data_IF_995676596316
#
_entry.id   IF_995676596316
#
_cell.length_a   1.000
_cell.length_b   1.000
_cell.length_c   1.000
_cell.angle_alpha   90.00
_cell.angle_beta   90.00
_cell.angle_gamma   90.00
#
_symmetry.space_group_name_H-M   'P 1'
#
loop_
_entity.id
_entity.type
_entity.pdbx_description
1 polymer ?
#
# COMPACT_ATOMS: atom_id res chain seq x y z
N UNK A 1 -42.86 12.65 -11.07
CA UNK A 1 -41.79 13.74 -10.89
C UNK A 1 -40.50 13.08 -10.59
N UNK A 2 -39.14 13.70 -11.79
CA UNK A 2 -38.38 13.13 -11.19
C UNK A 2 -37.54 14.00 -9.98
N UNK A 3 -37.07 13.37 -8.92
CA UNK A 3 -36.47 13.78 -7.60
C UNK A 3 -35.40 14.50 -8.01
N UNK A 4 -35.52 15.62 -7.60
CA UNK A 4 -33.88 16.31 -7.76
C UNK A 4 -32.90 15.94 -7.10
N UNK A 5 -31.63 15.43 -8.42
CA UNK A 5 -30.52 15.12 -7.88
C UNK A 5 -29.45 15.84 -6.29
N UNK A 6 -29.48 14.93 -5.35
CA UNK A 6 -28.97 15.33 -4.02
C UNK A 6 -27.99 16.38 -4.22
N UNK A 7 -28.26 17.63 -3.71
CA UNK A 7 -26.44 18.88 -3.57
C UNK A 7 -25.55 17.56 -3.03
N UNK A 8 -24.03 18.14 -3.77
CA UNK A 8 -23.13 17.41 -3.70
C UNK A 8 -22.52 17.79 -2.50
N UNK A 9 -22.45 16.57 -1.48
CA UNK A 9 -21.71 16.57 0.06
C UNK A 9 -20.46 17.75 -0.48
N UNK A 10 -20.18 18.87 -0.15
CA UNK A 10 -18.95 19.64 -0.15
C UNK A 10 -17.92 19.03 1.20
N UNK A 11 -16.52 18.50 0.92
CA UNK A 11 -15.64 18.45 2.07
C UNK A 11 -14.36 19.32 2.06
N UNK A 12 -14.00 19.84 2.78
CA UNK A 12 -12.92 20.74 2.36
C UNK A 12 -11.40 20.11 3.42
N UNK A 13 -10.53 19.72 2.91
CA UNK A 13 -9.08 19.52 4.14
C UNK A 13 -8.34 20.19 4.41
N UNK A 14 -7.57 20.48 5.04
CA UNK A 14 -6.44 21.16 5.27
C UNK A 14 -5.39 20.53 4.96
N UNK A 15 -5.25 20.22 4.07
CA UNK A 15 -3.90 19.46 3.09
C UNK A 15 -4.11 19.28 1.84
N UNK A 16 -2.96 19.14 1.11
CA UNK A 16 -2.83 18.85 0.10
C UNK A 16 -2.18 17.49 -0.44
N UNK A 17 -2.16 16.87 0.64
CA UNK A 17 -1.57 15.76 0.55
C UNK A 17 -2.27 14.44 0.19
N UNK A 18 -1.96 13.71 -1.00
CA UNK A 18 -3.23 12.57 -1.42
C UNK A 18 -3.21 11.61 -0.85
N UNK A 19 -2.41 10.94 0.01
CA UNK A 19 -2.71 10.43 1.23
C UNK A 19 -4.16 10.46 2.49
N UNK A 20 -3.99 11.98 2.79
CA UNK A 20 -5.29 12.71 3.46
C UNK A 20 -6.05 12.54 2.95
N UNK A 21 -6.28 13.45 1.69
CA UNK A 21 -7.41 13.28 0.64
C UNK A 21 -8.24 12.33 0.36
N UNK A 22 -7.33 10.83 0.05
CA UNK A 22 -8.05 9.95 -0.18
C UNK A 22 -8.97 9.24 1.55
N UNK A 23 -8.09 9.18 1.74
CA UNK A 23 -8.58 8.54 3.95
C UNK A 23 -9.78 9.58 3.65
N UNK A 24 -10.01 10.67 3.80
CA UNK A 24 -11.23 11.95 3.70
C UNK A 24 -12.33 11.35 3.11
N UNK A 25 -11.70 11.02 1.48
CA UNK A 25 -12.67 11.01 0.40
C UNK A 25 -13.36 9.63 0.72
N UNK A 26 -12.62 8.46 0.84
CA UNK A 26 -13.50 6.69 1.26
C UNK A 26 -14.15 7.29 2.49
N UNK A 27 -13.44 7.71 3.40
CA UNK A 27 -14.53 8.03 4.92
C UNK A 27 -16.14 8.47 4.57
N UNK A 28 -15.79 9.49 3.75
CA UNK A 28 -17.06 10.49 3.71
C UNK A 28 -17.69 10.10 2.57
N UNK A 29 -17.23 8.93 1.54
CA UNK A 29 -18.28 8.61 0.04
C UNK A 29 -18.87 6.84 1.00
N UNK A 30 -18.03 6.69 2.03
CA UNK A 30 -18.73 5.11 3.15
C UNK A 30 -20.02 5.69 4.27
N UNK A 31 -19.32 7.02 4.33
CA UNK A 31 -20.40 7.74 5.19
C UNK A 31 -21.84 8.02 5.02
N UNK A 32 -21.88 8.94 3.55
CA UNK A 32 -22.80 9.49 2.98
C UNK A 32 -22.89 8.92 1.33
N UNK A 33 -23.31 7.56 1.50
CA UNK A 33 -23.43 6.94 -0.22
C UNK A 33 -24.29 8.11 -1.11
N UNK A 34 -25.51 7.91 -0.42
CA UNK A 34 -26.42 9.01 -1.00
C UNK A 34 -26.17 10.01 -1.78
N UNK A 35 -24.88 10.83 -1.37
CA UNK A 35 -24.67 12.37 -1.57
C UNK A 35 -23.59 12.32 -2.82
N UNK A 36 -23.26 13.02 -3.82
CA UNK A 36 -22.18 13.20 -4.69
C UNK A 36 -21.32 13.92 -3.68
N UNK A 37 -20.06 13.67 -4.22
CA UNK A 37 -19.33 13.74 -2.75
C UNK A 37 -18.27 14.63 -4.03
N UNK A 38 -17.67 16.09 -3.44
CA UNK A 38 -16.74 17.01 -3.92
C UNK A 38 -15.77 17.42 -2.62
N UNK A 39 -14.90 16.62 -2.76
CA UNK A 39 -13.36 16.77 -1.88
C UNK A 39 -12.21 17.75 -2.48
N UNK A 40 -11.62 18.61 -1.67
CA UNK A 40 -11.23 19.60 -2.35
C UNK A 40 -10.11 19.91 -1.08
N UNK A 41 -8.91 20.04 -1.08
CA UNK A 41 -7.98 19.80 -0.83
C UNK A 41 -6.65 21.00 -0.36
N UNK A 42 -6.71 22.40 0.72
CA UNK A 42 -6.68 23.48 0.92
C UNK A 42 -4.96 23.27 1.29
N UNK A 43 -4.13 24.17 1.03
CA UNK A 43 -2.70 24.53 2.02
C UNK A 43 -3.02 25.10 2.40
N UNK A 44 -2.91 25.30 3.40
CA UNK A 44 -2.99 25.85 5.25
C UNK A 44 -2.09 25.07 6.35
N UNK A 45 -1.60 26.54 7.05
CA UNK A 45 0.09 26.11 7.81
C UNK A 45 -1.28 24.90 8.89
N UNK A 46 0.02 23.99 9.99
CA UNK A 46 -0.38 23.94 10.91
C UNK A 46 -0.52 24.18 12.09
N UNK A 47 0.08 25.26 12.52
CA UNK A 47 0.45 26.41 13.41
C UNK A 47 1.14 25.93 14.78
N UNK A 48 1.79 25.18 14.48
CA UNK A 48 2.67 23.65 15.64
C UNK A 48 4.23 23.39 14.28
N UNK A 49 5.30 22.88 15.07
CA UNK A 49 6.13 22.39 14.72
C UNK A 49 5.87 20.98 13.37
N UNK A 50 7.34 21.19 12.53
CA UNK A 50 7.05 20.03 11.41
C UNK A 50 7.01 18.48 12.00
N UNK A 51 7.21 18.37 13.30
CA UNK A 51 7.29 17.36 13.60
C UNK A 51 6.51 17.37 15.43
N UNK A 52 5.29 17.55 15.30
CA UNK A 52 4.79 17.44 16.67
C UNK A 52 4.75 16.62 17.61
N UNK A 53 5.16 17.11 18.52
CA UNK A 53 5.59 16.01 20.04
C UNK A 53 4.59 16.12 21.37
N UNK A 54 4.03 14.95 21.01
CA UNK A 54 2.87 15.08 22.17
C UNK A 54 1.71 14.77 22.39
N UNK A 55 0.56 14.61 22.55
CA UNK A 55 -1.12 14.86 22.46
C UNK A 55 -1.09 16.14 22.04
N UNK A 56 -0.66 16.76 23.41
CA UNK A 56 -1.70 18.57 22.79
C UNK A 56 -1.30 19.77 21.53
N UNK A 57 0.78 19.07 21.23
CA UNK A 57 0.71 20.06 20.32
C UNK A 57 -0.11 19.04 18.55
N UNK A 58 0.19 18.06 18.73
CA UNK A 58 -0.52 17.27 17.25
C UNK A 58 -1.85 17.10 17.65
N UNK A 59 -2.80 17.17 18.28
CA UNK A 59 -3.96 18.05 18.32
C UNK A 59 -4.74 19.39 18.15
N UNK A 60 -3.57 20.29 18.55
CA UNK A 60 -3.77 21.42 18.11
C UNK A 60 -3.41 22.13 16.17
N UNK A 61 -2.37 21.54 15.60
CA UNK A 61 -2.23 21.32 14.55
C UNK A 61 -3.05 20.92 13.47
N UNK A 62 -4.17 19.61 14.23
CA UNK A 62 -5.02 18.95 13.56
C UNK A 62 -5.75 20.17 13.20
N UNK A 63 -6.32 20.80 15.11
CA UNK A 63 -7.52 22.22 14.79
C UNK A 63 -7.19 23.28 13.96
N UNK A 64 -5.69 23.49 13.88
CA UNK A 64 -5.48 24.90 12.87
C UNK A 64 -5.66 24.01 11.42
N UNK A 65 -5.54 22.88 11.07
CA UNK A 65 -5.64 22.96 9.87
C UNK A 65 -7.07 23.01 9.62
N UNK A 66 -8.25 22.44 10.29
CA UNK A 66 -9.63 22.17 10.14
C UNK A 66 -9.81 23.64 10.24
N UNK A 67 -9.69 24.44 10.86
CA UNK A 67 -9.95 26.63 11.22
C UNK A 67 -9.46 26.92 9.86
N UNK A 68 -8.28 26.77 9.54
CA UNK A 68 -7.80 26.84 7.94
C UNK A 68 -8.79 26.26 6.85
N UNK A 69 -8.71 25.30 6.78
CA UNK A 69 -9.71 25.01 5.71
C UNK A 69 -10.97 25.05 5.60
N UNK A 70 -11.64 25.61 6.44
CA UNK A 70 -12.94 26.49 6.84
C UNK A 70 -12.91 27.78 5.96
N UNK A 71 -11.88 28.15 6.66
CA UNK A 71 -11.36 30.22 6.15
C UNK A 71 -11.21 29.68 4.72
N UNK A 72 -10.44 28.96 4.29
CA UNK A 72 -10.34 28.62 3.05
C UNK A 72 -11.42 28.83 1.64
N UNK A 73 -12.69 28.03 2.23
CA UNK A 73 -13.47 27.87 1.31
C UNK A 73 -14.84 27.55 2.66
N UNK A 74 -15.07 28.80 2.61
CA UNK A 74 -16.73 28.83 3.52
C UNK A 74 -18.16 28.25 3.08
N UNK A 75 -17.94 27.96 1.98
CA UNK A 75 -19.14 27.02 1.32
C UNK A 75 -19.23 25.29 1.35
N UNK A 76 -18.06 25.60 2.10
CA UNK A 76 -17.98 23.57 2.25
C UNK A 76 -19.05 23.48 3.62
N UNK A 77 -20.05 21.91 3.50
CA UNK A 77 -20.31 21.12 4.57
C UNK A 77 -19.93 20.53 5.56
N UNK A 78 -18.59 20.25 5.64
CA UNK A 78 -17.73 19.99 6.60
C UNK A 78 -16.00 20.48 5.93
N UNK A 79 -15.50 20.55 7.01
CA UNK A 79 -13.89 20.85 7.06
C UNK A 79 -13.61 20.32 7.73
N UNK A 80 -12.31 19.54 7.33
CA UNK A 80 -11.35 18.28 8.04
C UNK A 80 -10.04 18.60 8.30
N UNK A 81 -9.06 18.74 9.45
CA UNK A 81 -7.61 18.56 9.47
C UNK A 81 -7.40 17.20 10.08
N UNK A 82 -6.32 17.15 9.63
CA UNK A 82 -5.56 15.56 9.74
C UNK A 82 -4.17 16.26 10.50
N UNK A 83 -3.53 15.82 11.61
CA UNK A 83 -1.70 15.87 11.93
C UNK A 83 -1.27 15.04 11.97
N UNK A 84 -0.20 14.23 11.95
CA UNK A 84 0.93 13.19 12.59
C UNK A 84 1.75 13.80 13.29
N UNK A 85 1.64 12.84 14.92
CA UNK A 85 2.81 13.27 15.41
C UNK A 85 3.44 12.03 16.57
N UNK A 86 4.42 12.79 17.18
CA UNK A 86 4.87 11.23 18.19
C UNK A 86 4.47 11.55 19.31
N UNK A 87 4.46 10.56 20.12
CA UNK A 87 4.15 10.43 21.63
C UNK A 87 4.70 9.46 22.43
N UNK A 88 5.46 10.33 23.28
CA UNK A 88 6.22 9.56 24.69
C UNK A 88 5.94 8.93 25.73
N UNK A 89 5.50 7.54 25.47
CA UNK A 89 4.76 6.66 26.69
C UNK A 89 5.87 5.97 27.49
N UNK A 90 7.35 6.42 27.26
CA UNK A 90 8.46 6.17 28.35
C UNK A 90 8.48 6.67 29.36
N UNK A 91 8.10 8.57 29.57
CA UNK A 91 7.97 9.13 30.51
C UNK A 91 6.62 10.37 30.49
N UNK A 92 6.06 9.58 31.67
CA UNK A 92 4.69 10.37 32.98
C UNK A 92 3.41 10.29 31.98
N UNK A 93 3.04 8.75 31.28
CA UNK A 93 1.43 8.54 30.97
C UNK A 93 1.31 8.12 31.92
N UNK A 94 1.60 7.60 33.02
CA UNK A 94 1.02 6.81 34.36
C UNK A 94 0.45 5.32 34.10
N UNK A 95 1.07 5.39 32.52
CA UNK A 95 0.83 3.22 32.83
C UNK A 95 2.40 2.55 33.46
N UNK A 96 1.02 1.77 34.03
CA UNK A 96 2.49 0.71 35.04
C UNK A 96 3.69 0.28 33.69
N UNK A 97 4.93 0.46 33.93
CA UNK A 97 5.66 -0.06 33.28
C UNK A 97 5.15 -1.67 33.54
N UNK A 98 4.97 -2.68 32.65
CA UNK A 98 4.81 -4.28 32.31
C UNK A 98 6.18 -4.46 32.12
N UNK A 99 6.97 -5.31 33.13
CA UNK A 99 8.13 -5.95 32.44
C UNK A 99 8.17 -6.54 30.85
N UNK A 100 7.43 -6.79 30.39
CA UNK A 100 7.30 -7.32 28.76
C UNK A 100 6.70 -6.66 28.07
N UNK A 101 6.35 -5.12 28.38
CA UNK A 101 5.89 -4.24 27.26
C UNK A 101 6.83 -2.91 27.51
N UNK A 102 7.73 -2.96 26.42
CA UNK A 102 8.80 -1.97 26.32
C UNK A 102 8.04 -0.70 26.12
N UNK A 103 8.04 0.42 26.86
CA UNK A 103 8.12 2.06 26.54
C UNK A 103 8.70 2.10 25.57
N UNK A 104 8.37 3.84 25.03
CA UNK A 104 9.23 4.31 23.86
C UNK A 104 8.19 5.64 23.58
N UNK A 105 9.11 6.17 21.82
CA UNK A 105 8.25 6.59 20.72
C UNK A 105 6.89 6.28 20.53
N UNK A 106 6.25 6.37 19.97
CA UNK A 106 4.69 6.19 19.39
C UNK A 106 4.58 7.28 18.20
N UNK A 107 3.81 6.63 17.46
CA UNK A 107 3.31 7.50 16.13
C UNK A 107 2.11 7.65 16.46
N UNK A 108 1.24 8.74 16.36
CA UNK A 108 -0.32 8.93 16.57
C UNK A 108 -0.42 10.05 15.23
N UNK A 109 -2.15 10.07 14.71
CA UNK A 109 -2.50 11.18 14.45
C UNK A 109 -3.95 11.61 14.64
N UNK A 110 -3.94 13.07 14.94
CA UNK A 110 -5.16 13.37 15.13
C UNK A 110 -5.90 13.92 13.74
N UNK A 111 -7.61 13.79 14.02
CA UNK A 111 -8.68 14.14 13.13
C UNK A 111 -9.13 14.77 13.20
N UNK A 112 -9.61 16.28 13.20
CA UNK A 112 -10.60 16.58 13.42
C UNK A 112 -11.68 17.13 12.30
N UNK A 113 -12.71 16.91 12.32
CA UNK A 113 -14.24 17.24 11.78
C UNK A 113 -14.69 18.47 12.12
N UNK A 114 -15.17 19.55 11.53
CA UNK A 114 -15.96 20.48 11.93
C UNK A 114 -17.23 20.39 10.49
N UNK A 115 -18.55 20.71 11.15
CA UNK A 115 -19.79 20.47 10.44
C UNK A 115 -20.36 21.99 9.93
N UNK A 116 -20.50 22.66 8.92
CA UNK A 116 -20.49 24.06 9.00
C UNK A 116 -22.27 24.72 9.16
N UNK A 117 -22.87 23.75 9.12
CA UNK A 117 -24.31 24.20 9.24
C UNK A 117 -25.40 24.10 10.98
N UNK A 118 -24.22 23.87 11.58
CA UNK A 118 -24.47 23.84 13.40
C UNK A 118 -23.21 24.39 13.97
N UNK A 119 -21.69 24.61 13.27
CA UNK A 119 -20.51 24.81 13.75
C UNK A 119 -20.08 23.84 14.93
N UNK A 120 -20.71 22.80 14.62
CA UNK A 120 -20.37 21.07 15.23
C UNK A 120 -19.06 21.08 15.13
N UNK A 121 -18.15 20.23 16.11
CA UNK A 121 -17.23 19.51 16.18
C UNK A 121 -16.96 18.16 16.50
N UNK A 122 -15.52 17.17 15.92
CA UNK A 122 -15.69 16.03 16.38
C UNK A 122 -13.80 16.30 16.35
N UNK A 123 -12.95 15.30 17.00
CA UNK A 123 -11.80 15.36 17.19
C UNK A 123 -11.62 13.76 17.70
N UNK A 124 -11.06 13.06 16.98
CA UNK A 124 -10.01 11.49 17.55
C UNK A 124 -8.88 11.49 16.83
N UNK A 125 -8.13 10.44 17.13
CA UNK A 125 -7.16 10.08 17.23
C UNK A 125 -7.24 8.74 16.20
N UNK A 126 -6.21 8.41 15.81
CA UNK A 126 -5.60 6.72 15.19
C UNK A 126 -5.11 5.99 15.77
N UNK A 127 -5.15 4.80 16.00
CA UNK A 127 -4.52 3.69 16.61
C UNK A 127 -3.21 4.54 17.03
N UNK A 128 -2.57 3.96 18.21
CA UNK A 128 -0.57 4.60 18.06
C UNK A 128 0.17 3.14 18.12
N UNK A 129 1.42 3.13 17.63
CA UNK A 129 1.90 1.94 17.47
C UNK A 129 3.63 2.24 18.31
N UNK A 130 4.11 1.66 18.42
CA UNK A 130 5.52 1.95 18.82
C UNK A 130 6.72 1.76 17.49
N UNK A 131 7.35 3.05 17.42
CA UNK A 131 8.37 2.96 16.96
C UNK A 131 9.64 2.23 16.96
N UNK A 132 9.95 1.67 15.89
CA UNK A 132 11.59 1.10 16.18
C UNK A 132 12.53 1.91 16.94
N UNK A 133 13.21 1.27 17.76
CA UNK A 133 14.63 1.56 18.68
C UNK A 133 14.85 3.09 17.75
N UNK A 134 15.82 2.11 16.78
CA UNK A 134 16.94 2.74 15.80
C UNK A 134 16.19 4.29 15.13
N UNK A 135 14.22 4.19 15.10
CA UNK A 135 13.66 5.35 14.20
C UNK A 135 13.38 6.57 15.41
N UNK A 136 13.56 5.90 16.68
CA UNK A 136 13.40 6.80 17.87
C UNK A 136 14.60 7.68 18.66
N UNK A 137 15.75 6.54 18.00
CA UNK A 137 17.02 7.56 18.70
C UNK A 137 17.21 8.75 17.53
N UNK A 138 16.61 8.17 16.00
CA UNK A 138 17.02 9.27 14.61
C UNK A 138 15.99 10.56 15.29
N UNK A 139 14.62 10.36 15.74
CA UNK A 139 13.74 11.43 15.96
C UNK A 139 13.93 12.23 16.74
N UNK A 140 14.55 11.81 18.03
CA UNK A 140 15.07 12.12 19.17
C UNK A 140 16.67 13.13 18.71
N UNK A 141 17.40 12.76 17.55
CA UNK A 141 18.72 13.85 17.47
C UNK A 141 20.16 12.82 18.53
N UNK A 142 19.49 11.22 18.78
CA UNK A 142 20.35 10.14 19.25
C UNK A 142 21.14 9.27 18.94
N UNK A 143 20.74 8.97 17.19
CA UNK A 143 21.31 8.52 16.42
C UNK A 143 23.26 8.58 16.64
N UNK A 144 23.96 8.05 16.96
CA UNK A 144 25.46 8.46 16.26
C UNK A 144 25.41 8.19 14.90
N UNK A 145 26.45 9.69 15.13
CA UNK A 145 26.41 10.31 13.10
C UNK A 145 25.76 10.63 12.97
N UNK A 146 24.24 10.98 13.08
CA UNK A 146 22.89 11.81 12.76
C UNK A 146 22.48 12.53 13.57
N UNK A 147 22.16 14.07 12.67
CA UNK A 147 21.36 14.94 13.55
C UNK A 147 19.93 14.34 13.81
N UNK A 148 19.18 15.03 14.35
CA UNK A 148 17.52 15.29 14.50
C UNK A 148 17.29 14.97 13.27
N UNK A 149 16.43 13.83 13.41
CA UNK A 149 15.13 14.07 12.06
C UNK A 149 13.56 13.83 12.26
N UNK A 150 12.62 14.15 11.00
CA UNK A 150 11.98 13.89 11.48
C UNK A 150 11.09 12.27 11.27
N UNK A 151 10.25 12.20 11.96
CA UNK A 151 9.57 10.43 11.62
C UNK A 151 9.76 10.40 10.05
N UNK A 152 9.73 10.66 9.61
CA UNK A 152 9.32 10.15 8.02
C UNK A 152 10.84 9.79 7.38
N UNK A 153 11.40 11.12 7.15
CA UNK A 153 12.75 10.63 7.37
C UNK A 153 13.83 9.61 8.05
N UNK A 154 13.54 9.53 9.21
CA UNK A 154 13.92 8.84 9.93
C UNK A 154 13.52 7.20 9.57
N UNK A 155 12.44 6.86 9.49
CA UNK A 155 11.48 5.73 8.65
C UNK A 155 12.60 5.35 7.47
N UNK A 156 12.39 6.67 6.72
CA UNK A 156 13.16 6.25 4.92
C UNK A 156 14.75 6.00 5.41
N UNK A 157 15.34 6.43 6.31
CA UNK A 157 16.62 5.62 6.48
C UNK A 157 17.16 4.38 7.23
N UNK A 158 15.70 4.07 7.81
CA UNK A 158 15.70 2.93 8.57
C UNK A 158 14.81 1.89 7.51
N UNK A 159 14.63 1.86 7.04
CA UNK A 159 13.65 0.91 5.87
C UNK A 159 14.18 1.03 4.72
N UNK A 160 15.32 1.62 4.30
CA UNK A 160 15.66 2.03 3.00
C UNK A 160 14.97 2.33 2.05
N UNK A 161 13.89 3.34 2.47
CA UNK A 161 13.00 3.54 1.53
C UNK A 161 13.12 5.11 1.14
N UNK A 162 12.53 6.10 -0.09
CA UNK A 162 12.80 7.17 -0.52
C UNK A 162 11.03 7.70 -0.62
N UNK A 163 10.37 9.03 0.04
CA UNK A 163 9.95 9.42 0.02
C UNK A 163 8.51 7.96 0.62
N UNK A 164 8.61 7.17 1.25
CA UNK A 164 7.58 6.46 2.03
C UNK A 164 6.38 7.20 2.36
N UNK A 165 6.10 8.53 2.88
CA UNK A 165 4.99 9.17 2.98
C UNK A 165 3.50 9.16 2.12
N UNK A 166 3.98 8.90 0.74
CA UNK A 166 3.51 8.40 0.08
C UNK A 166 2.87 7.05 -0.34
N UNK A 167 3.54 5.99 -0.43
CA UNK A 167 4.15 4.67 -0.56
C UNK A 167 3.30 3.57 0.53
N UNK A 168 3.37 4.54 1.81
CA UNK A 168 2.47 3.16 2.52
C UNK A 168 2.50 4.33 3.76
N UNK A 169 4.01 4.96 4.24
CA UNK A 169 4.27 5.57 5.46
C UNK A 169 4.93 4.55 6.38
N UNK A 170 5.02 5.36 7.53
CA UNK A 170 5.51 5.02 9.08
C UNK A 170 4.78 3.61 9.12
N UNK A 171 3.45 3.83 9.24
CA UNK A 171 2.76 2.35 9.83
C UNK A 171 2.93 1.26 8.65
N UNK A 172 3.02 1.67 7.41
CA UNK A 172 3.34 0.55 6.29
C UNK A 172 4.65 -0.19 6.36
N UNK A 173 5.65 0.47 6.72
CA UNK A 173 6.86 0.27 6.79
C UNK A 173 7.07 -0.64 8.30
N UNK A 174 6.60 0.03 8.94
CA UNK A 174 6.88 -1.14 10.33
C UNK A 174 5.20 -2.09 10.77
N UNK A 175 4.03 -2.32 10.31
CA UNK A 175 3.48 -3.16 10.01
C UNK A 175 3.90 -4.56 8.88
N UNK A 176 4.95 -4.06 7.84
CA UNK A 176 5.26 -4.80 6.62
C UNK A 176 3.95 -5.15 5.74
N UNK A 177 3.45 -3.77 5.54
CA UNK A 177 2.25 -3.27 4.27
C UNK A 177 1.06 -4.09 5.50
N UNK A 178 0.87 -4.47 6.19
CA UNK A 178 -0.11 -4.66 6.51
C UNK A 178 -1.92 -3.79 6.68
N UNK A 179 -1.20 -2.55 6.92
CA UNK A 179 -1.58 -1.49 7.33
C UNK A 179 -0.70 -0.56 6.40
N UNK A 180 -1.48 0.38 5.34
CA UNK A 180 -1.30 1.86 5.09
C UNK A 180 -1.81 2.79 5.19
N UNK A 181 -0.90 3.52 5.09
CA UNK A 181 -1.49 5.13 5.30
C UNK A 181 -2.92 6.16 5.32
N UNK A 182 -3.32 5.01 4.00
CA UNK A 182 -4.91 5.43 3.46
C UNK A 182 -5.49 4.91 4.52
N UNK A 183 -5.69 4.00 4.64
CA UNK A 183 -6.08 3.07 5.44
C UNK A 183 -5.91 3.23 7.18
N UNK A 184 -5.16 3.67 7.93
CA UNK A 184 -4.45 4.29 8.89
C UNK A 184 -5.25 5.34 8.96
N UNK A 185 -5.63 6.52 8.32
CA UNK A 185 -6.37 7.74 8.35
C UNK A 185 -7.84 7.41 8.25
N UNK A 186 -8.44 6.61 7.19
CA UNK A 186 -9.49 6.38 6.92
C UNK A 186 -10.40 5.58 8.11
N UNK A 187 -9.71 5.13 9.18
CA UNK A 187 -10.63 5.00 9.89
C UNK A 187 -10.78 5.88 11.23
N UNK A 188 -9.56 6.58 11.31
CA UNK A 188 -9.54 7.93 12.07
C UNK A 188 -10.78 8.96 11.99
N UNK A 189 -11.17 9.02 10.38
CA UNK A 189 -11.90 10.05 9.85
C UNK A 189 -13.39 9.53 10.18
N UNK A 190 -13.56 8.32 10.14
CA UNK A 190 -14.13 6.96 10.17
C UNK A 190 -15.29 7.62 11.82
N UNK A 191 -14.18 7.33 12.77
CA UNK A 191 -14.42 7.91 14.21
C UNK A 191 -15.28 8.85 14.25
N UNK A 192 -14.04 9.91 14.20
CA UNK A 192 -14.61 11.58 14.12
C UNK A 192 -15.86 11.76 13.49
N UNK A 193 -16.54 10.97 12.52
CA UNK A 193 -17.79 11.09 11.49
C UNK A 193 -19.20 10.71 12.59
N UNK A 194 -18.37 9.67 13.64
CA UNK A 194 -19.28 9.04 14.39
C UNK A 194 -20.76 10.08 14.82
N UNK A 195 -20.06 11.49 15.43
CA UNK A 195 -21.27 12.10 15.83
C UNK A 195 -22.40 12.88 14.79
N UNK A 196 -21.71 12.86 13.17
CA UNK A 196 -22.47 13.30 12.28
C UNK A 196 -23.94 12.36 11.58
N UNK A 197 -22.94 10.19 11.78
CA UNK A 197 -23.67 9.65 11.32
C UNK A 197 -25.53 9.28 12.28
N UNK A 198 -25.71 10.12 13.45
CA UNK A 198 -26.65 9.71 14.27
C UNK A 198 -27.53 10.82 14.43
N UNK A 199 -27.38 12.02 13.11
CA UNK A 199 -28.69 13.01 13.27
C UNK A 199 -29.95 12.74 13.47
N UNK A 200 -30.37 11.79 13.00
CA UNK A 200 -31.85 11.37 13.42
C UNK A 200 -32.23 10.78 14.49
N UNK A 201 -31.23 10.61 15.06
CA UNK A 201 -31.28 9.79 16.28
C UNK A 201 -31.09 10.51 17.64
N UNK A 202 -30.42 11.56 17.77
CA UNK A 202 -30.05 12.42 18.73
C UNK A 202 -29.10 11.79 19.78
N UNK A 203 -28.58 11.07 18.96
CA UNK A 203 -27.37 9.96 20.29
C UNK A 203 -26.35 11.03 20.91
N UNK A 204 -26.06 12.03 20.18
CA UNK A 204 -24.82 13.10 20.14
C UNK A 204 -25.75 13.98 21.04
N UNK A 205 -26.71 14.48 21.02
CA UNK A 205 -27.42 15.44 21.32
C UNK A 205 -27.09 15.78 22.78
N UNK A 206 -25.65 16.35 22.91
CA UNK A 206 -25.16 17.05 24.27
C UNK A 206 -26.39 18.26 24.48
N UNK A 207 -27.25 18.21 25.48
CA UNK A 207 -27.78 19.01 26.54
C UNK A 207 -26.92 20.40 27.15
N UNK A 208 -26.75 21.85 26.30
CA UNK A 208 -26.16 22.84 26.92
C UNK A 208 -25.55 22.38 28.61
N UNK A 209 -24.63 21.60 28.77
CA UNK A 209 -24.26 21.76 30.52
C UNK A 209 -23.13 21.37 30.36
N UNK A 210 -22.00 22.32 29.73
CA UNK A 210 -20.80 23.04 30.22
C UNK A 210 -20.33 24.69 29.72
N UNK A 211 -20.02 25.09 30.46
CA UNK A 211 -19.81 26.13 29.93
C UNK A 211 -18.29 26.17 29.14
N UNK A 212 -18.42 26.96 28.17
CA UNK A 212 -16.98 26.73 27.22
C UNK A 212 -16.10 26.98 27.97
N UNK A 213 -14.85 26.53 28.36
CA UNK A 213 -13.55 26.36 29.03
C UNK A 213 -12.69 27.85 28.55
N UNK A 214 -13.01 28.62 29.49
CA UNK A 214 -12.27 29.71 29.77
C UNK A 214 -10.78 29.64 28.63
N UNK A 215 -11.08 30.82 28.39
CA UNK A 215 -9.75 31.06 27.14
C UNK A 215 -8.53 30.69 27.74
N UNK A 216 -8.01 29.54 27.23
CA UNK A 216 -6.52 29.54 28.17
C UNK A 216 -5.39 30.24 27.51
N UNK A 217 -5.30 30.64 28.91
CA UNK A 217 -4.25 31.95 29.28
C UNK A 217 -2.67 31.66 28.06
N UNK A 218 -3.05 32.44 27.59
CA UNK A 218 -1.64 33.11 26.43
C UNK A 218 -0.41 32.31 26.85
N UNK A 219 0.32 31.47 26.50
CA UNK A 219 1.69 30.62 27.11
C UNK A 219 2.19 31.77 27.76
N UNK A 220 3.07 31.64 28.92
CA UNK A 220 3.84 32.49 29.61
C UNK A 220 4.74 32.75 28.70
N UNK A 221 5.27 33.92 28.83
CA UNK A 221 6.57 34.84 28.21
C UNK A 221 7.68 33.58 28.14
N UNK A 222 8.63 33.47 27.22
CA UNK A 222 9.57 32.56 27.38
C UNK A 222 10.33 32.51 28.85
N UNK A 223 10.49 31.66 30.02
CA UNK A 223 11.50 32.24 30.73
C UNK A 223 12.94 32.36 30.36
N UNK A 224 13.66 33.38 31.25
CA UNK A 224 15.28 33.59 30.44
C UNK A 224 16.12 32.42 30.88
N UNK A 225 16.80 31.41 30.02
CA UNK A 225 17.39 30.45 30.38
C UNK A 225 17.78 30.46 31.24
N UNK A 226 18.10 29.49 32.48
CA UNK A 226 18.50 28.95 33.50
C UNK A 226 20.20 29.21 33.76
N UNK A 227 20.91 30.64 34.32
CA UNK A 227 22.27 30.28 34.08
C UNK A 227 23.34 28.86 34.46
N UNK A 228 24.01 28.57 33.48
CA UNK A 228 24.64 27.10 33.97
C UNK A 228 24.93 26.52 34.99
N UNK A 229 24.35 25.39 35.28
CA UNK A 229 24.53 24.60 36.56
C UNK A 229 25.54 23.89 36.43
N UNK A 230 27.23 23.75 37.15
CA UNK A 230 27.98 22.91 37.21
C UNK A 230 27.60 21.90 36.84
N UNK A 231 28.58 20.40 36.20
CA UNK A 231 28.07 19.00 36.51
C UNK A 231 28.27 18.80 37.81
N UNK A 232 27.27 17.01 37.77
CA UNK A 232 27.88 16.61 38.77
C UNK A 232 28.40 15.70 38.91
N UNK A 233 29.25 15.66 39.68
CA UNK A 233 30.56 14.18 40.10
C UNK A 233 29.98 12.76 39.00
N UNK A 234 30.84 12.31 38.86
CA UNK A 234 30.81 11.01 38.16
C UNK A 234 30.33 9.96 39.21
N UNK A 235 29.55 8.76 38.64
CA UNK A 235 29.19 8.03 39.34
C UNK A 235 30.19 6.47 39.68
N UNK A 236 30.29 5.78 40.19
CA UNK A 236 31.12 4.49 40.61
C UNK A 236 31.28 3.62 38.95
N UNK A 237 32.41 3.08 39.63
CA UNK A 237 32.15 1.94 38.11
C UNK A 237 31.20 0.69 38.62
N UNK A 238 30.50 0.34 37.48
CA UNK A 238 30.13 -0.73 37.30
C UNK A 238 30.89 -2.15 37.34
N UNK A 239 30.42 -3.34 38.27
CA UNK A 239 31.02 -4.78 37.99
C UNK A 239 30.95 -5.19 36.51
N UNK A 240 32.08 -6.03 35.92
CA UNK A 240 32.09 -6.52 34.79
C UNK A 240 31.01 -7.59 34.36
N UNK A 241 30.56 -7.39 32.84
CA UNK A 241 29.86 -8.34 32.60
C UNK A 241 30.54 -10.24 32.45
N UNK A 242 29.77 -10.76 32.78
CA UNK A 242 29.80 -12.30 32.18
C UNK A 242 29.67 -12.97 30.73
N UNK A 243 31.42 -13.10 30.45
CA UNK A 243 31.50 -13.68 29.07
C UNK A 243 30.62 -14.90 28.64
N UNK A 244 29.79 -14.64 27.64
CA UNK A 244 29.30 -15.82 27.08
C UNK A 244 29.55 -15.65 25.36
N UNK A 245 30.56 -15.32 24.93
CA UNK A 245 30.90 -15.36 23.47
C UNK A 245 30.24 -16.57 22.54
N UNK A 246 29.57 -16.17 21.46
CA UNK A 246 29.22 -17.05 20.10
C UNK A 246 29.59 -16.13 18.82
N UNK A 247 30.67 -16.84 18.37
CA UNK A 247 31.25 -16.08 17.42
C UNK A 247 30.25 -16.35 16.08
N UNK A 248 30.36 -15.18 15.38
CA UNK A 248 29.75 -14.85 14.41
C UNK A 248 30.59 -14.56 13.04
N UNK A 249 30.82 -15.57 12.43
CA UNK A 249 31.54 -15.70 11.08
C UNK A 249 31.21 -14.60 10.07
N UNK A 250 31.87 -13.56 9.84
CA UNK A 250 32.00 -12.92 8.48
C UNK A 250 31.93 -13.25 7.27
N UNK A 251 30.30 -13.99 7.06
CA UNK A 251 29.78 -14.53 5.21
C UNK A 251 29.97 -13.51 4.88
N UNK A 252 30.83 -13.34 3.86
CA UNK A 252 31.26 -12.27 2.70
C UNK A 252 29.44 -11.69 2.12
N UNK A 253 29.02 -10.71 1.79
CA UNK A 253 27.91 -9.63 1.67
C UNK A 253 28.56 -9.66 0.15
N UNK A 254 27.47 -10.20 -0.94
CA UNK A 254 27.42 -10.12 -2.27
C UNK A 254 27.41 -8.95 -2.47
N UNK A 255 27.70 -8.53 -3.39
CA UNK A 255 26.94 -6.88 -4.10
C UNK A 255 25.99 -6.42 -4.57
N UNK A 256 25.60 -5.37 -4.20
CA UNK A 256 24.02 -5.06 -5.04
C UNK A 256 23.96 -6.09 -6.65
N UNK A 257 24.65 -5.82 -7.13
CA UNK A 257 24.71 -6.59 -8.13
C UNK A 257 24.51 -8.16 -8.73
N UNK A 258 25.36 -8.60 -7.53
CA UNK A 258 25.88 -10.16 -7.21
C UNK A 258 24.48 -10.46 -6.84
N UNK A 259 23.24 -9.73 -6.12
CA UNK A 259 22.57 -9.98 -5.47
C UNK A 259 20.99 -10.01 -6.35
N UNK A 260 21.67 -9.36 -7.41
CA UNK A 260 20.19 -8.86 -8.30
C UNK A 260 20.24 -10.19 -9.11
N UNK A 261 21.85 -10.21 -9.78
CA UNK A 261 21.72 -11.25 -10.60
C UNK A 261 21.27 -12.87 -10.08
N UNK A 262 21.79 -12.53 -9.25
CA UNK A 262 21.07 -14.05 -8.26
C UNK A 262 19.84 -14.16 -8.13
N UNK A 263 19.11 -12.91 -7.80
CA UNK A 263 17.65 -13.26 -7.45
C UNK A 263 16.90 -13.61 -8.96
N UNK A 264 18.07 -13.33 -10.09
CA UNK A 264 17.17 -13.01 -11.00
C UNK A 264 17.00 -15.13 -11.61
N UNK A 265 18.35 -15.54 -11.36
CA UNK A 265 18.86 -16.61 -11.61
C UNK A 265 18.10 -17.60 -10.88
N UNK A 266 17.66 -17.36 -9.83
CA UNK A 266 16.63 -17.77 -8.60
C UNK A 266 15.07 -17.73 -9.35
N UNK A 267 14.93 -16.86 -9.71
CA UNK A 267 13.46 -16.51 -10.45
C UNK A 267 13.18 -17.61 -11.80
N UNK A 268 14.21 -17.45 -12.46
CA UNK A 268 14.44 -18.63 -13.63
C UNK A 268 14.28 -20.19 -13.04
N UNK A 269 15.58 -20.61 -12.00
CA UNK A 269 15.13 -21.77 -11.30
C UNK A 269 13.77 -21.62 -10.71
N UNK A 270 13.14 -21.17 -10.22
CA UNK A 270 11.95 -21.99 -9.31
C UNK A 270 10.78 -21.73 -9.89
N UNK A 271 10.87 -21.47 -11.32
CA UNK A 271 9.65 -20.77 -12.41
C UNK A 271 8.79 -19.92 -11.62
N UNK A 272 9.48 -18.87 -11.09
CA UNK A 272 8.30 -17.40 -10.78
C UNK A 272 8.24 -16.80 -11.81
N UNK A 273 8.49 -16.86 -13.26
CA UNK A 273 7.67 -16.81 -14.72
C UNK A 273 7.70 -18.23 -15.18
N UNK A 274 6.34 -18.32 -15.62
CA UNK A 274 5.74 -18.78 -16.72
C UNK A 274 4.84 -17.99 -17.17
N UNK A 275 4.84 -17.25 -18.35
CA UNK A 275 4.14 -17.01 -19.17
C UNK A 275 3.18 -18.39 -19.66
N UNK A 276 1.72 -17.98 -19.73
CA UNK A 276 1.21 -18.73 -20.64
C UNK A 276 1.06 -18.17 -21.60
N UNK A 277 2.18 -17.26 -22.39
CA UNK A 277 1.96 -17.09 -23.78
C UNK A 277 3.63 -16.39 -23.86
N UNK A 278 4.68 -17.14 -24.25
CA UNK A 278 5.75 -16.80 -24.62
C UNK A 278 6.39 -17.95 -25.95
N UNK A 279 5.98 -16.87 -27.52
CA UNK A 279 6.45 -15.50 -28.22
C UNK A 279 6.23 -15.95 -29.48
N UNK A 280 4.86 -15.17 -29.56
CA UNK A 280 5.13 -14.48 -30.86
C UNK A 280 4.79 -12.96 -31.20
N UNK A 281 5.98 -11.95 -31.01
CA UNK A 281 5.42 -10.60 -30.92
C UNK A 281 5.52 -10.90 -32.80
N UNK A 282 3.48 -10.08 -32.75
CA UNK A 282 3.59 -9.81 -34.34
C UNK A 282 1.90 -9.44 -33.66
N UNK A 283 1.92 -7.99 -34.01
CA UNK A 283 0.56 -7.31 -34.00
C UNK A 283 -0.86 -7.13 -33.08
N UNK A 284 -1.24 -6.37 -32.91
CA UNK A 284 -2.83 -6.44 -32.93
C UNK A 284 -3.53 -6.01 -31.33
N UNK A 285 -4.04 -4.92 -31.06
CA UNK A 285 -4.77 -4.63 -30.19
C UNK A 285 -6.17 -5.58 -29.87
N UNK A 286 -6.78 -6.08 -29.44
CA UNK A 286 -7.94 -6.19 -29.00
C UNK A 286 -8.30 -7.94 -28.93
N UNK A 287 -8.67 -7.91 -27.22
CA UNK A 287 -9.81 -8.98 -27.39
C UNK A 287 -9.50 -9.64 -25.69
N UNK A 288 -9.55 -8.93 -24.59
CA UNK A 288 -10.18 -9.94 -23.24
C UNK A 288 -11.59 -8.51 -22.82
N UNK A 289 -12.83 -8.93 -23.41
CA UNK A 289 -13.61 -8.51 -22.98
C UNK A 289 -14.32 -9.64 -22.48
N UNK A 290 -14.80 -9.96 -21.24
CA UNK A 290 -15.42 -10.81 -20.75
C UNK A 290 -15.32 -10.65 -19.10
N UNK A 291 -16.92 -9.88 -19.16
CA UNK A 291 -17.57 -10.11 -17.77
C UNK A 291 -17.44 -11.05 -16.50
N UNK A 292 -17.08 -10.61 -15.17
CA UNK A 292 -16.46 -11.15 -14.26
C UNK A 292 -17.32 -10.40 -13.41
N UNK A 293 -18.80 -11.21 -13.59
CA UNK A 293 -19.90 -10.62 -11.96
C UNK A 293 -19.85 -11.52 -11.20
N UNK A 294 -19.72 -10.54 -9.56
CA UNK A 294 -19.88 -11.18 -8.30
C UNK A 294 -21.16 -12.69 -8.28
N UNK A 295 -21.22 -13.31 -7.49
CA UNK A 295 -22.36 -14.01 -7.57
C UNK A 295 -23.70 -13.13 -6.84
N UNK A 296 -24.85 -12.89 -7.02
CA UNK A 296 -25.76 -12.15 -6.60
C UNK A 296 -26.35 -12.42 -5.13
N UNK A 297 -25.91 -13.17 -4.38
CA UNK A 297 -25.61 -13.58 -3.11
C UNK A 297 -24.48 -13.08 -2.45
N UNK A 298 -23.47 -12.79 -2.96
CA UNK A 298 -22.07 -12.40 -2.66
C UNK A 298 -21.88 -11.38 -1.73
N UNK A 299 -22.09 -10.75 -0.70
CA UNK A 299 -21.68 -9.51 0.10
C UNK A 299 -20.17 -9.30 0.22
N UNK A 300 -19.36 -8.40 0.49
CA UNK A 300 -18.10 -8.61 0.65
C UNK A 300 -18.08 -8.55 1.84
N UNK A 301 -18.64 -7.48 2.74
CA UNK A 301 -18.49 -7.30 4.50
C UNK A 301 -19.00 -8.19 4.97
N UNK A 302 -20.10 -9.00 4.43
CA UNK A 302 -21.01 -9.78 5.61
C UNK A 302 -20.48 -11.69 5.27
N UNK A 303 -19.40 -11.95 4.28
CA UNK A 303 -19.00 -13.07 4.22
C UNK A 303 -17.95 -12.84 4.22
N UNK A 304 -16.86 -12.21 4.82
CA UNK A 304 -15.25 -12.14 5.07
C UNK A 304 -14.66 -13.17 5.37
N UNK A 305 -15.76 -13.02 7.09
CA UNK A 305 -15.29 -14.10 8.28
C UNK A 305 -16.03 -15.86 7.55
N UNK A 306 -16.54 -16.52 6.58
CA UNK A 306 -16.64 -17.79 5.95
C UNK A 306 -15.69 -17.53 4.96
N UNK A 307 -15.28 -16.93 4.39
CA UNK A 307 -14.02 -16.87 3.62
C UNK A 307 -12.57 -16.95 4.03
N UNK A 308 -12.34 -16.44 5.27
CA UNK A 308 -11.32 -16.99 5.89
C UNK A 308 -11.38 -18.46 6.05
N UNK A 309 -12.74 -18.99 6.32
CA UNK A 309 -13.21 -20.45 6.98
C UNK A 309 -12.67 -21.67 6.15
N UNK A 310 -13.00 -21.02 5.00
CA UNK A 310 -13.16 -21.61 3.67
C UNK A 310 -11.80 -21.70 3.10
N UNK A 311 -10.99 -20.49 3.42
CA UNK A 311 -9.72 -20.15 2.82
C UNK A 311 -8.67 -21.81 3.62
N UNK A 312 -8.97 -21.55 4.57
CA UNK A 312 -8.12 -22.49 5.91
C UNK A 312 -8.60 -23.67 5.72
N UNK A 313 -10.06 -24.23 5.28
CA UNK A 313 -10.11 -25.10 5.38
C UNK A 313 -9.49 -26.01 4.36
N UNK A 314 -9.66 -25.28 2.65
CA UNK A 314 -8.90 -25.51 1.45
C UNK A 314 -7.37 -25.78 1.91
N UNK A 315 -6.56 -24.88 2.51
CA UNK A 315 -5.30 -25.28 3.03
C UNK A 315 -4.74 -26.30 3.86
N UNK A 316 -5.90 -26.46 4.62
CA UNK A 316 -6.02 -27.57 5.22
C UNK A 316 -5.83 -29.20 4.27
N UNK A 317 -6.82 -29.51 3.32
CA UNK A 317 -7.23 -30.49 2.42
C UNK A 317 -6.14 -30.60 1.95
N UNK A 318 -5.56 -29.30 1.44
CA UNK A 318 -4.06 -29.56 0.02
C UNK A 318 -2.98 -30.03 0.91
N UNK A 319 -2.79 -29.61 2.46
CA UNK A 319 -1.93 -30.13 3.23
C UNK A 319 -1.97 -31.70 3.38
N UNK A 320 -2.86 -31.70 4.10
CA UNK A 320 -3.66 -33.29 4.34
C UNK A 320 -3.48 -33.95 2.70
N UNK A 321 -2.91 -33.75 1.97
CA UNK A 321 -2.83 -34.61 0.49
C UNK A 321 -1.51 -34.94 0.53
N UNK A 322 -0.71 -33.54 0.75
CA UNK A 322 0.62 -33.57 0.65
C UNK A 322 1.26 -33.44 2.30
N UNK A 323 1.35 -34.65 2.97
CA UNK A 323 1.65 -34.21 4.38
C UNK A 323 3.10 -33.73 4.56
N UNK A 324 3.92 -34.21 3.28
CA UNK A 324 5.40 -34.16 3.32
C UNK A 324 5.77 -32.98 1.66
N UNK A 325 5.09 -31.91 2.12
CA UNK A 325 5.34 -31.04 1.04
C UNK A 325 6.46 -30.02 1.46
N UNK A 326 6.85 -29.85 0.18
CA UNK A 326 8.27 -28.61 0.05
C UNK A 326 8.37 -27.81 0.86
N UNK A 327 8.99 -26.70 1.59
CA UNK A 327 9.04 -25.42 2.27
C UNK A 327 8.34 -24.65 1.04
N UNK A 328 8.99 -24.62 -0.47
CA UNK A 328 8.66 -23.54 -1.42
C UNK A 328 7.22 -23.65 -1.76
N UNK A 329 6.02 -24.95 -1.37
CA UNK A 329 4.91 -25.14 -1.49
C UNK A 329 4.30 -24.87 -0.50
N UNK A 330 4.93 -25.24 0.70
CA UNK A 330 3.80 -24.70 2.05
C UNK A 330 3.73 -22.99 2.12
N UNK A 331 5.30 -22.34 1.42
CA UNK A 331 4.74 -21.07 1.30
C UNK A 331 3.74 -20.26 -0.22
N UNK A 332 4.11 -21.51 -0.49
CA UNK A 332 2.76 -21.12 -2.14
C UNK A 332 0.99 -21.51 -1.63
N UNK A 333 0.76 -21.99 -0.52
CA UNK A 333 -0.22 -22.80 -0.21
C UNK A 333 -1.36 -21.90 0.00
N UNK A 334 -0.95 -20.43 0.93
CA UNK A 334 -1.90 -19.14 0.80
C UNK A 334 -2.62 -19.07 -0.49
N UNK A 335 -1.64 -18.61 -1.19
CA UNK A 335 -2.05 -18.49 -2.37
C UNK A 335 -3.10 -19.31 -3.46
N UNK A 336 -2.45 -20.38 -3.31
CA UNK A 336 -3.48 -21.67 -4.14
C UNK A 336 -5.00 -21.78 -3.50
N UNK A 337 -4.68 -21.77 -2.09
CA UNK A 337 -6.13 -21.50 -1.64
C UNK A 337 -6.66 -20.31 -2.12
N UNK A 338 -6.30 -19.67 -1.85
CA UNK A 338 -7.75 -18.12 -2.38
C UNK A 338 -7.96 -18.31 -3.51
N UNK A 339 -7.07 -18.92 -4.68
CA UNK A 339 -7.71 -18.66 -5.76
C UNK A 339 -8.74 -19.98 -5.84
N UNK A 340 -8.44 -21.06 -5.68
CA UNK A 340 -9.88 -22.21 -5.04
C UNK A 340 -10.83 -21.84 -4.70
N UNK A 341 -10.48 -20.84 -3.44
CA UNK A 341 -11.59 -20.05 -2.77
C UNK A 341 -12.32 -19.36 -3.54
N UNK A 342 -12.12 -18.35 -4.46
CA UNK A 342 -12.02 -17.35 -5.73
C UNK A 342 -13.36 -18.23 -6.52
N UNK A 343 -12.81 -19.12 -6.63
CA UNK A 343 -13.63 -20.24 -8.05
C UNK A 343 -14.77 -21.14 -7.19
N UNK A 344 -14.79 -21.37 -6.11
CA UNK A 344 -15.76 -22.03 -5.61
C UNK A 344 -17.19 -20.55 -4.91
N UNK A 345 -16.46 -19.78 -4.94
CA UNK A 345 -17.84 -18.39 -4.81
C UNK A 345 -18.44 -18.41 -6.40
N UNK A 346 -17.38 -18.53 -7.28
CA UNK A 346 -18.09 -18.24 -8.49
C UNK A 346 -19.13 -19.34 -8.72
N UNK A 347 -18.83 -20.48 -7.97
CA UNK A 347 -19.48 -21.52 -8.89
C UNK A 347 -20.56 -21.70 -7.99
N UNK A 348 -20.82 -21.41 -7.37
CA UNK A 348 -21.75 -21.87 -5.87
C UNK A 348 -23.42 -21.16 -6.18
N UNK A 349 -24.05 -21.48 -5.84
CA UNK A 349 -25.69 -20.86 -6.70
C UNK A 349 -26.01 -19.84 -5.59
N UNK A 350 -25.80 -20.49 -4.16
CA UNK A 350 -26.30 -20.03 -2.69
C UNK A 350 -24.99 -19.46 -2.01
N UNK A 351 -25.45 -19.00 -0.87
CA UNK A 351 -24.48 -18.89 0.37
C UNK A 351 -24.60 -20.13 1.20
N UNK A 352 -25.63 -21.00 1.63
CA UNK A 352 -25.76 -22.37 1.96
C UNK A 352 -24.69 -23.42 1.59
N UNK A 353 -24.85 -22.78 -0.20
CA UNK A 353 -23.95 -24.32 -0.76
C UNK A 353 -22.56 -23.68 -0.29
N UNK A 354 -22.22 -22.79 -0.60
CA UNK A 354 -20.89 -21.86 -0.56
C UNK A 354 -19.92 -22.31 0.70
N UNK A 355 -21.07 -21.81 2.21
CA UNK A 355 -20.46 -22.24 3.33
C UNK A 355 -20.39 -23.78 3.75
N UNK A 356 -21.15 -24.90 3.24
CA UNK A 356 -21.15 -26.16 3.38
C UNK A 356 -19.77 -27.05 3.13
N UNK A 357 -19.40 -27.23 4.39
CA UNK A 357 -17.91 -27.77 4.72
C UNK A 357 -18.02 -29.18 4.38
N UNK A 358 -19.01 -29.61 4.20
CA UNK A 358 -19.43 -31.57 4.28
C UNK A 358 -19.41 -31.65 2.58
N UNK A 359 -19.55 -31.00 1.70
CA UNK A 359 -18.95 -30.80 0.01
C UNK A 359 -18.06 -30.26 -0.16
N UNK A 360 -17.44 -29.90 0.31
CA UNK A 360 -16.04 -29.02 0.01
C UNK A 360 -15.42 -29.36 -1.30
N UNK A 361 -14.85 -30.96 0.00
CA UNK A 361 -13.60 -31.53 -0.97
C UNK A 361 -14.03 -32.44 -1.83
N UNK A 362 -15.59 -32.52 -2.20
CA UNK A 362 -16.43 -33.50 -3.49
C UNK A 362 -16.38 -31.65 -4.33
N UNK A 363 -17.02 -30.72 -4.11
CA UNK A 363 -16.91 -29.57 -5.47
C UNK A 363 -15.34 -29.30 -5.63
N UNK A 364 -14.02 -29.14 -4.83
CA UNK A 364 -12.95 -29.15 -5.06
C UNK A 364 -12.10 -30.08 -6.38
N UNK A 365 -12.77 -31.38 -5.93
CA UNK A 365 -12.39 -32.31 -7.15
C UNK A 365 -13.05 -32.47 -8.05
N UNK A 366 -14.74 -31.57 -8.79
CA UNK A 366 -15.18 -31.55 -9.77
C UNK A 366 -14.88 -30.64 -10.29
N UNK A 367 -14.01 -29.53 -9.99
CA UNK A 367 -13.91 -28.33 -10.05
C UNK A 367 -12.28 -28.68 -10.86
N UNK A 368 -11.46 -29.34 -10.69
CA UNK A 368 -10.25 -29.67 -10.91
C UNK A 368 -10.74 -30.84 -11.86
N UNK A 369 -11.68 -31.75 -12.14
CA UNK A 369 -11.98 -32.35 -13.46
C UNK A 369 -12.26 -31.25 -14.80
N UNK A 370 -13.31 -30.74 -14.45
CA UNK A 370 -13.49 -29.56 -15.16
C UNK A 370 -12.45 -28.46 -15.97
N UNK A 371 -11.78 -28.17 -14.96
CA UNK A 371 -10.25 -27.87 -15.70
C UNK A 371 -9.55 -28.59 -17.07
N UNK A 372 -9.52 -29.74 -16.42
CA UNK A 372 -8.78 -30.70 -17.13
C UNK A 372 -9.25 -30.96 -18.54
N UNK A 373 -10.69 -31.01 -18.36
CA UNK A 373 -11.67 -31.01 -19.56
C UNK A 373 -11.18 -30.15 -20.21
N UNK A 374 -11.74 -28.78 -20.09
CA UNK A 374 -11.58 -27.54 -20.98
C UNK A 374 -9.80 -27.47 -21.38
N UNK A 375 -8.75 -27.82 -20.77
CA UNK A 375 -7.30 -28.08 -21.47
C UNK A 375 -7.30 -28.83 -22.88
N UNK A 376 -8.20 -30.06 -22.61
CA UNK A 376 -8.08 -30.51 -23.49
C UNK A 376 -8.73 -30.43 -24.84
N UNK A 377 -9.84 -29.54 -24.40
CA UNK A 377 -10.76 -29.35 -25.74
C UNK A 377 -10.59 -27.78 -26.23
N UNK A 378 -9.53 -27.25 -25.67
CA UNK A 378 -8.54 -26.38 -26.30
C UNK A 378 -7.69 -26.56 -27.00
N UNK A 379 -7.02 -27.88 -26.54
CA UNK A 379 -5.98 -28.60 -27.68
C UNK A 379 -6.43 -29.23 -29.23
N UNK A 380 -7.76 -29.82 -28.61
CA UNK A 380 -8.49 -30.77 -30.10
C UNK A 380 -8.95 -29.80 -31.07
N UNK A 381 -8.84 -28.30 -30.66
CA UNK A 381 -9.83 -27.49 -31.95
C UNK A 381 -8.53 -26.56 -32.91
N UNK A 382 -7.10 -26.61 -32.21
CA UNK A 382 -5.79 -26.55 -32.93
C UNK A 382 -5.50 -27.38 -34.25
N UNK A 383 -6.09 -27.37 -35.41
CA UNK A 383 -5.64 -28.26 -36.46
C UNK A 383 -4.06 -27.90 -36.60
N UNK A 384 -3.22 -28.53 -37.39
CA UNK A 384 -2.07 -28.75 -37.65
C UNK A 384 -1.87 -27.78 -38.56
N UNK A 385 -0.67 -26.78 -38.70
CA UNK A 385 -0.08 -25.78 -39.18
C UNK A 385 0.77 -26.05 -40.92
N UNK A 386 0.81 -25.12 -41.76
CA UNK A 386 0.98 -25.36 -42.71
C UNK A 386 2.30 -25.07 -42.93
N UNK A 387 3.25 -26.16 -44.39
CA UNK A 387 5.01 -25.51 -44.65
C UNK A 387 5.15 -23.96 -45.14
N UNK A 388 6.63 -23.85 -44.68
CA UNK A 388 6.77 -22.24 -44.97
C UNK A 388 7.36 -22.09 -45.97
N UNK A 389 7.98 -21.51 -47.47
CA UNK A 389 8.28 -21.27 -48.85
C UNK A 389 9.94 -20.75 -48.88
N UNK A 390 10.90 -21.18 -49.70
CA UNK A 390 11.90 -21.20 -50.11
C UNK A 390 12.69 -19.71 -50.37
N UNK A 391 14.13 -19.65 -50.04
CA UNK A 391 14.58 -17.99 -49.95
C UNK A 391 15.31 -17.60 -51.69
N UNK A 392 15.26 -16.78 -52.00
CA UNK A 392 15.69 -16.11 -53.13
C UNK A 392 17.46 -15.64 -53.50
N UNK A 393 17.83 -15.60 -54.89
CA UNK A 393 19.12 -15.64 -55.17
C UNK A 393 20.08 -14.74 -54.83
N UNK A 394 21.45 -14.40 -55.03
CA UNK A 394 21.62 -13.21 -55.12
C UNK A 394 22.63 -12.32 -56.43
N UNK A 395 22.51 -11.16 -56.36
CA UNK A 395 22.62 -9.95 -57.55
C UNK A 395 24.17 -9.64 -57.33
N UNK A 396 24.60 -9.49 -58.87
CA UNK A 396 25.88 -9.03 -59.22
C UNK A 396 26.52 -7.45 -58.89
N UNK A 397 27.97 -7.87 -58.81
CA UNK A 397 28.60 -6.47 -58.36
C UNK A 397 29.11 -5.60 -59.41
N UNK A 398 28.43 -4.43 -59.32
CA UNK A 398 29.07 -2.88 -60.28
C UNK A 398 30.39 -2.51 -59.94
N UNK A 399 30.88 -2.22 -60.70
CA UNK A 399 32.54 -1.61 -60.81
C UNK A 399 32.33 -0.17 -60.57
N UNK A 400 33.72 0.15 -59.61
CA UNK A 400 34.38 1.18 -59.19
C UNK A 400 34.92 2.59 -59.45
N UNK A 401 35.42 4.03 -58.82
CA UNK A 401 35.05 5.20 -59.04
C UNK A 401 35.86 5.84 -59.71
N UNK A 402 35.86 6.91 -59.90
CA UNK A 402 36.61 8.31 -60.34
C UNK A 402 35.82 9.28 -60.02
N UNK A 403 36.74 10.81 -59.79
CA UNK A 403 36.50 12.03 -59.06
C UNK A 403 36.46 13.40 -59.18
N UNK A 404 35.47 13.96 -58.07
CA UNK A 404 35.91 15.56 -58.03
C UNK A 404 35.60 16.96 -59.16
N UNK A 405 34.52 17.67 -58.62
CA UNK A 405 35.02 19.07 -59.19
C UNK A 405 34.25 19.50 -58.10
N UNK A 406 34.42 20.76 -57.18
CA UNK A 406 33.76 22.17 -56.80
C UNK A 406 32.92 22.74 -56.94
N UNK A 407 31.41 23.37 -56.33
CA UNK A 407 31.53 24.73 -56.38
C UNK A 407 29.90 24.88 -55.29
N UNK A 408 29.81 25.59 -54.57
CA UNK A 408 29.10 26.96 -54.53
C UNK A 408 27.71 26.49 -53.48
N UNK A 409 27.65 27.56 -52.10
CA UNK A 409 26.31 27.58 -51.82
C UNK A 409 25.24 27.78 -52.26
N UNK A 410 23.58 27.77 -51.64
CA UNK A 410 22.57 28.30 -51.74
C UNK A 410 21.50 27.91 -50.46
N UNK A 411 20.74 28.29 -49.82
CA UNK A 411 20.08 28.37 -48.41
C UNK A 411 19.14 27.11 -48.79
N UNK A 412 18.49 26.61 -47.66
CA UNK A 412 17.90 25.14 -47.53
C UNK A 412 16.03 25.61 -47.39
N UNK A 413 15.47 24.52 -48.06
CA UNK A 413 14.00 24.31 -48.03
C UNK A 413 14.03 23.24 -47.39
N UNK A 414 12.44 23.17 -47.01
CA UNK A 414 12.14 22.46 -45.55
C UNK A 414 11.57 20.65 -45.87
N UNK A 415 11.95 20.29 -44.29
CA UNK A 415 11.80 18.71 -43.90
C UNK A 415 10.46 18.00 -44.52
N UNK A 416 11.02 16.82 -44.96
CA UNK A 416 9.96 15.60 -44.25
C UNK A 416 10.49 14.31 -44.22
N UNK A 417 10.13 13.77 -43.06
CA UNK A 417 10.31 12.08 -42.82
C UNK A 417 10.50 10.89 -44.01
N UNK A 418 11.55 9.88 -44.10
CA UNK A 418 11.08 8.64 -43.62
C UNK A 418 11.86 7.74 -43.26
N UNK A 419 11.30 6.48 -42.20
CA UNK A 419 11.58 5.52 -41.66
C UNK A 419 13.16 4.98 -42.33
N UNK A 420 13.62 4.21 -41.04
CA UNK A 420 14.66 2.96 -41.62
C UNK A 420 13.96 1.32 -41.20
N UNK A 421 14.11 0.42 -41.85
CA UNK A 421 14.46 -0.94 -41.53
C UNK A 421 15.75 -1.57 -40.39
N UNK A 422 15.28 -2.59 -39.96
CA UNK A 422 16.45 -3.38 -39.04
C UNK A 422 16.25 -4.81 -39.95
N UNK A 423 17.97 -5.40 -39.67
CA UNK A 423 18.43 -6.46 -40.56
C UNK A 423 18.06 -7.68 -39.63
N UNK A 424 18.31 -8.87 -40.05
CA UNK A 424 17.74 -10.62 -39.83
C UNK A 424 18.82 -11.02 -39.17
N UNK A 425 18.68 -12.15 -38.63
CA UNK A 425 19.44 -13.61 -37.75
C UNK A 425 18.44 -14.52 -37.97
N UNK A 426 19.46 -15.93 -38.55
CA UNK A 426 19.06 -17.20 -38.98
C UNK A 426 18.83 -18.24 -37.57
N UNK A 427 17.81 -19.58 -38.02
CA UNK A 427 17.40 -19.92 -36.95
C UNK A 427 18.42 -21.01 -36.47
N UNK A 428 18.00 -21.62 -34.80
CA UNK A 428 18.66 -22.40 -34.15
C UNK A 428 17.82 -24.24 -34.18
N UNK A 429 18.58 -24.99 -33.58
CA UNK A 429 18.15 -26.53 -34.14
C UNK A 429 17.32 -27.49 -33.26
N UNK A 430 16.69 -27.85 -33.80
CA UNK A 430 15.80 -29.02 -33.31
C UNK A 430 16.43 -30.15 -32.27
N UNK A 431 15.41 -30.54 -31.31
CA UNK A 431 15.71 -32.08 -30.26
C UNK A 431 14.68 -32.61 -29.69
N UNK A 432 14.08 -33.75 -29.99
CA UNK A 432 12.88 -34.45 -29.43
C UNK A 432 12.94 -34.81 -27.82
N UNK A 433 12.06 -35.07 -27.59
CA UNK A 433 11.08 -35.33 -25.94
C UNK A 433 10.91 -36.39 -25.82
N UNK A 434 11.10 -37.28 -24.63
CA UNK A 434 10.59 -38.73 -24.17
C UNK A 434 9.18 -38.64 -23.18
N UNK A 435 8.52 -40.10 -24.14
CA UNK A 435 7.20 -40.25 -23.15
C UNK A 435 6.19 -40.09 -22.26
N UNK A 436 4.80 -40.24 -22.54
CA UNK A 436 3.99 -39.34 -21.19
C UNK A 436 3.19 -40.44 -20.53
N UNK A 437 3.78 -41.52 -20.30
CA UNK A 437 2.84 -42.64 -19.56
C UNK A 437 2.98 -42.60 -18.37
N UNK A 438 3.28 -42.15 -17.57
CA UNK A 438 3.28 -41.96 -15.66
C UNK A 438 2.76 -40.59 -15.21
N UNK A 439 1.25 -40.09 -15.15
CA UNK A 439 0.88 -39.57 -14.39
C UNK A 439 -0.21 -40.96 -14.01
#
# INVERSE_FOLDING_TARGET
MAEAEPAPLRVVVGSKNPVKLAAVRQAFFRAFPDRPLVCVGHDVPSGVSDQPWGHEETRLGALERVTGARRADTGADYAVGIEGGVVDTGAGDGLRSVPYVAMGLRSVAYVAIFRSRDMEGSLEHTASFKLPPRVERLVRGREPGHGKLELGAACDLVFNETNSKQRGGTVGAVTCGLLDRTAYYEHAVVCALAPFLHDDSGLYDVSPTAPAPAPVPAPPAPVPAPAPVAPPAAPPPAAPPDDDGDDFELVAVLSPEQRSAESRKRAEREGDIIDLIADDDDDDGAKLQGIATTPAWYFQDLHLQERRIMITNIARLLQARKPNATADWIQRLPQMARRLEESLVRSATSFEEYRDTSTLKKRLQAMAIAIGLRLRQQHQAAGPAPAAPPPPPPRPAGPAPAPAAKRARAAPPPRRSTRRQPQSLGPPPEFDLPDVREF
#
